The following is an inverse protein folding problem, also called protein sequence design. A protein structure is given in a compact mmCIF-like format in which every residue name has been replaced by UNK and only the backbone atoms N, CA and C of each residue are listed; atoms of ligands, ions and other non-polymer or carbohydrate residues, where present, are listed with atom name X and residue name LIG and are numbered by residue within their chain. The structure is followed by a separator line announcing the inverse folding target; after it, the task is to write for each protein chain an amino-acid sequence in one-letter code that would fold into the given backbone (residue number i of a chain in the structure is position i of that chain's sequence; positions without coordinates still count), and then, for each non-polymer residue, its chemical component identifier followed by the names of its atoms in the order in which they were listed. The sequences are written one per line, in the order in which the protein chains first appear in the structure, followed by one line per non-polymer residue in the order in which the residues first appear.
data_IF_325651298602
#
_entry.id   IF_325651298602
#
_cell.length_a   1.000
_cell.length_b   1.000
_cell.length_c   1.000
_cell.angle_alpha   90.00
_cell.angle_beta   90.00
_cell.angle_gamma   90.00
#
_symmetry.space_group_name_H-M   'P 1'
#
loop_
_entity.id
_entity.type
_entity.pdbx_description
1 polymer ?
#
# COMPACT_ATOMS: atom_id res chain seq x y z
N UNK A 1 -5.77 12.56 12.18
CA UNK A 1 -4.12 12.64 12.05
C UNK A 1 -3.18 11.84 12.54
N UNK A 2 -2.46 11.98 13.04
CA UNK A 2 -1.28 10.59 13.69
C UNK A 2 -1.58 9.62 14.33
N UNK A 3 -2.70 9.09 13.96
CA UNK A 3 -3.32 7.98 14.90
C UNK A 3 -4.58 7.22 13.71
N UNK A 4 -5.36 7.66 13.63
CA UNK A 4 -6.71 7.39 12.42
C UNK A 4 -6.05 7.15 10.88
N UNK A 5 -5.36 8.22 10.45
CA UNK A 5 -5.30 8.43 9.22
C UNK A 5 -3.58 6.50 9.42
N UNK A 6 -3.03 7.13 10.11
CA UNK A 6 -2.15 5.96 10.15
C UNK A 6 -3.03 4.43 11.01
N UNK A 7 -4.20 4.26 10.74
CA UNK A 7 -4.70 2.93 10.94
C UNK A 7 -5.20 2.41 9.16
N UNK A 8 -6.18 3.19 8.88
CA UNK A 8 -6.97 2.99 7.85
C UNK A 8 -6.05 3.18 6.25
N UNK A 9 -5.03 4.10 6.74
CA UNK A 9 -3.91 4.42 5.50
C UNK A 9 -2.47 3.56 5.42
N UNK A 10 -2.06 3.27 6.79
CA UNK A 10 -0.70 2.78 7.15
C UNK A 10 -0.40 0.78 7.01
N UNK A 11 -1.94 0.67 7.71
CA UNK A 11 -2.63 -0.82 7.74
C UNK A 11 -2.64 -1.66 6.83
N UNK A 12 -2.37 -1.00 4.89
CA UNK A 12 -2.37 -1.49 3.81
C UNK A 12 -0.76 -1.30 3.06
N UNK A 13 -0.53 -0.04 3.30
CA UNK A 13 0.24 0.45 2.77
C UNK A 13 1.92 0.25 3.56
N UNK A 14 2.00 -0.29 4.62
CA UNK A 14 3.32 -0.25 5.37
C UNK A 14 3.83 -2.57 4.86
N UNK A 15 3.21 -2.56 4.24
CA UNK A 15 3.76 -4.46 3.46
C UNK A 15 4.34 -4.17 1.95
N UNK A 16 5.06 -2.82 1.93
CA UNK A 16 6.23 -2.17 0.62
C UNK A 16 7.65 -3.09 0.91
N UNK A 17 7.38 -3.65 -0.39
CA UNK A 17 8.72 -4.39 -0.91
C UNK A 17 9.84 -5.52 -0.20
N UNK A 18 8.14 -6.75 -0.27
CA UNK A 18 8.37 -7.92 -0.55
C UNK A 18 6.99 -8.44 -1.04
N UNK A 19 7.27 -8.18 -2.02
CA UNK A 19 5.96 -8.64 -3.16
C UNK A 19 5.91 -8.12 -4.64
N UNK A 20 6.63 -9.06 -5.91
CA UNK A 20 7.20 -8.99 -7.07
C UNK A 20 5.80 -9.68 -8.00
N UNK A 21 5.79 -9.12 -9.15
CA UNK A 21 4.76 -9.86 -9.91
C UNK A 21 3.26 -10.06 -9.59
N UNK A 22 2.37 -9.17 -10.93
CA UNK A 22 2.04 -9.39 -12.08
C UNK A 22 1.07 -9.33 -12.40
N UNK A 23 0.11 -10.03 -13.48
CA UNK A 23 -1.24 -9.90 -13.82
C UNK A 23 -2.13 -10.00 -15.33
N UNK A 24 -2.97 -11.29 -15.16
CA UNK A 24 -3.63 -11.39 -16.28
C UNK A 24 -5.37 -12.73 -15.80
N UNK A 25 -6.60 -12.01 -15.96
CA UNK A 25 -7.54 -12.77 -15.26
C UNK A 25 -7.89 -14.32 -16.31
N UNK A 26 -7.96 -15.06 -16.05
CA UNK A 26 -9.02 -16.26 -15.71
C UNK A 26 -9.78 -16.35 -13.93
N UNK A 27 -10.76 -16.42 -14.00
CA UNK A 27 -11.00 -16.79 -12.52
C UNK A 27 -10.75 -18.21 -12.43
N UNK A 28 -9.75 -18.25 -12.92
CA UNK A 28 -9.22 -20.01 -12.23
C UNK A 28 -8.65 -20.08 -11.50
N UNK A 29 -9.23 -21.61 -10.73
CA UNK A 29 -9.33 -21.99 -9.64
C UNK A 29 -7.65 -21.66 -8.59
N UNK A 30 -8.09 -20.99 -7.56
CA UNK A 30 -6.68 -20.77 -6.97
C UNK A 30 -5.75 -21.87 -6.34
N UNK A 31 -6.32 -22.55 -5.97
CA UNK A 31 -5.89 -24.32 -5.71
C UNK A 31 -4.72 -24.87 -6.96
N UNK A 32 -5.87 -24.59 -8.45
CA UNK A 32 -5.24 -25.10 -9.32
C UNK A 32 -3.84 -24.51 -10.36
N UNK A 33 -4.06 -23.01 -9.86
CA UNK A 33 -3.70 -21.57 -10.49
C UNK A 33 -2.22 -21.57 -9.54
N UNK A 34 -2.31 -22.49 -8.02
CA UNK A 34 -1.00 -22.78 -7.55
C UNK A 34 -0.52 -23.61 -7.04
N UNK A 35 -0.76 -24.80 -8.03
CA UNK A 35 -0.37 -26.13 -8.01
C UNK A 35 1.37 -26.55 -8.64
N UNK A 36 1.64 -25.92 -8.81
CA UNK A 36 3.23 -25.72 -9.30
C UNK A 36 3.80 -24.44 -8.34
N UNK A 37 5.14 -24.57 -7.99
CA UNK A 37 5.80 -23.06 -7.69
C UNK A 37 6.00 -22.16 -9.11
N UNK A 38 6.61 -22.85 -10.47
CA UNK A 38 6.27 -21.64 -11.39
C UNK A 38 4.78 -21.26 -11.78
N UNK A 39 3.99 -21.71 -11.35
CA UNK A 39 2.23 -21.82 -11.98
C UNK A 39 2.18 -20.84 -10.78
N UNK A 40 1.88 -21.10 -9.12
CA UNK A 40 1.64 -19.88 -8.21
C UNK A 40 2.57 -18.69 -8.22
N UNK A 41 3.51 -18.56 -8.74
CA UNK A 41 4.80 -17.34 -9.13
C UNK A 41 4.43 -16.80 -10.63
N UNK A 42 3.71 -17.43 -11.34
CA UNK A 42 3.00 -16.69 -12.88
C UNK A 42 1.54 -16.58 -12.54
N UNK A 43 0.82 -17.21 -11.25
CA UNK A 43 -0.20 -16.69 -11.27
C UNK A 43 -0.76 -15.11 -10.27
N UNK A 44 0.51 -15.05 -9.37
CA UNK A 44 0.82 -13.95 -8.86
C UNK A 44 1.22 -12.93 -9.80
N UNK A 45 2.19 -13.19 -10.56
CA UNK A 45 2.36 -12.59 -11.49
C UNK A 45 1.51 -12.68 -12.63
N UNK A 46 0.14 -12.69 -12.27
CA UNK A 46 -1.09 -12.96 -13.21
C UNK A 46 -2.51 -12.47 -12.28
N UNK A 47 -1.92 -11.61 -11.49
CA UNK A 47 -2.77 -10.79 -10.94
C UNK A 47 -2.78 -8.94 -10.81
N UNK A 48 -2.06 -8.52 -9.92
CA UNK A 48 -1.16 -6.80 -10.35
C UNK A 48 -1.36 -6.23 -11.41
N UNK A 49 -0.36 -6.86 -12.61
CA UNK A 49 -0.65 -6.19 -14.28
C UNK A 49 -1.99 -5.97 -14.66
N UNK A 50 -2.91 -6.83 -14.75
CA UNK A 50 -4.09 -6.44 -15.10
C UNK A 50 -5.40 -5.38 -13.49
N UNK A 51 -4.26 -5.03 -12.51
CA UNK A 51 -5.21 -4.49 -11.51
C UNK A 51 -6.00 -4.87 -10.28
N UNK A 52 -5.60 -6.94 -10.10
CA UNK A 52 -6.86 -7.28 -9.47
C UNK A 52 -5.99 -7.86 -8.04
N UNK A 53 -6.56 -6.95 -7.36
CA UNK A 53 -5.87 -7.00 -5.67
C UNK A 53 -6.35 -7.49 -5.33
N UNK A 54 -7.91 -7.81 -5.61
CA UNK A 54 -8.65 -8.82 -4.94
C UNK A 54 -7.65 -10.70 -5.50
N UNK A 55 -8.15 -10.90 -6.67
CA UNK A 55 -7.43 -12.18 -6.96
C UNK A 55 -5.80 -12.37 -6.52
N UNK A 56 -5.09 -11.30 -6.32
CA UNK A 56 -3.79 -11.32 -5.94
C UNK A 56 -3.66 -11.63 -4.50
N UNK A 57 -4.53 -11.11 -3.67
CA UNK A 57 -4.48 -11.52 -2.28
C UNK A 57 -5.10 -12.72 -1.57
N UNK A 58 -5.97 -13.59 -2.70
CA UNK A 58 -6.25 -15.09 -2.45
C UNK A 58 -5.51 -15.79 -3.01
N UNK A 59 -4.38 -15.51 -4.02
CA UNK A 59 -3.25 -15.96 -4.52
C UNK A 59 -1.60 -16.25 -3.54
N UNK A 60 -1.64 -15.17 -2.82
CA UNK A 60 -0.68 -14.91 -1.94
C UNK A 60 -0.75 -15.49 -0.37
N UNK A 61 -1.94 -15.28 -0.25
CA UNK A 61 -2.95 -15.87 1.44
C UNK A 61 -2.74 -17.24 1.58
N UNK A 62 -2.90 -18.22 2.19
CA UNK A 62 -3.39 -19.26 2.47
C UNK A 62 -5.01 -19.05 2.72
N UNK A 63 -6.44 -19.75 2.85
CA UNK A 63 -7.38 -19.73 2.98
C UNK A 63 -7.82 -19.09 4.32
N UNK A 64 -7.14 -19.87 5.63
CA UNK A 64 -7.46 -19.54 6.76
C UNK A 64 -6.76 -17.79 6.85
N UNK A 65 -5.59 -17.43 6.15
CA UNK A 65 -4.78 -16.10 6.55
C UNK A 65 -5.81 -15.37 5.90
N UNK A 66 -6.53 -15.56 4.90
CA UNK A 66 -7.57 -14.82 4.14
C UNK A 66 -8.60 -14.56 5.15
N UNK A 67 -9.05 -15.48 5.36
CA UNK A 67 -10.46 -15.30 6.26
C UNK A 67 -9.84 -14.52 7.83
N UNK A 68 -8.72 -15.07 8.46
CA UNK A 68 -8.46 -13.77 9.32
C UNK A 68 -8.35 -12.79 8.79
N UNK A 69 -7.38 -11.78 7.79
CA UNK A 69 -7.39 -10.83 7.24
C UNK A 69 -8.95 -9.97 7.01
N UNK A 70 -9.93 -10.67 6.56
CA UNK A 70 -11.20 -10.68 6.19
C UNK A 70 -11.78 -10.39 7.95
N UNK A 71 -11.72 -10.90 8.52
CA UNK A 71 -12.46 -11.34 10.06
C UNK A 71 -11.66 -9.85 10.46
N UNK A 72 -10.89 -9.19 10.64
CA UNK A 72 -10.22 -8.41 11.08
C UNK A 72 -10.56 -7.28 10.67
N UNK A 73 -10.51 -6.66 9.15
CA UNK A 73 -11.12 -5.98 8.36
C UNK A 73 -12.60 -5.27 8.72
N UNK A 74 -13.47 -6.77 8.49
CA UNK A 74 -14.88 -5.89 8.83
C UNK A 74 -15.19 -6.00 10.79
N UNK A 75 -14.59 -6.34 11.47
CA UNK A 75 -14.46 -6.02 13.11
C UNK A 75 -13.96 -4.33 12.95
N UNK A 76 -12.68 -4.18 12.94
CA UNK A 76 -11.99 -2.85 12.54
C UNK A 76 -13.12 -1.48 11.58
N UNK A 77 -14.23 -2.21 10.80
CA UNK A 77 -15.15 -1.60 10.23
C UNK A 77 -16.46 -1.31 11.00
N UNK A 78 -16.32 -2.39 11.61
CA UNK A 78 -17.64 -2.14 12.90
C UNK A 78 -17.50 -1.26 13.98
N UNK A 79 -16.25 -1.42 14.37
CA UNK A 79 -15.71 -0.52 15.60
C UNK A 79 -15.69 0.70 14.97
N UNK A 80 -15.97 1.05 13.62
CA UNK A 80 -15.35 2.68 13.04
C UNK A 80 -16.56 3.53 13.62
N UNK A 81 -16.38 4.52 14.00
CA UNK A 81 -17.25 5.61 14.13
C UNK A 81 -17.45 6.37 12.81
N UNK A 82 -18.38 7.80 13.10
CA UNK A 82 -18.31 8.60 12.43
C UNK A 82 -16.63 9.40 12.11
N UNK A 83 -16.21 9.41 10.90
CA UNK A 83 -15.25 10.32 10.74
C UNK A 83 -15.19 11.56 11.12
N UNK A 84 -14.34 11.92 11.64
CA UNK A 84 -13.72 13.62 12.08
C UNK A 84 -14.21 14.53 10.84
N UNK A 85 -15.67 14.99 11.55
CA UNK A 85 -15.51 16.21 10.13
C UNK A 85 -14.94 16.79 9.52
N UNK A 86 -13.80 17.18 9.89
CA UNK A 86 -12.78 17.75 9.04
C UNK A 86 -11.91 16.84 7.97
N UNK A 87 -11.53 15.97 8.34
CA UNK A 87 -11.26 14.79 7.44
C UNK A 87 -11.96 14.19 6.60
N UNK A 88 -13.38 14.28 6.89
CA UNK A 88 -14.23 13.92 6.16
C UNK A 88 -14.00 15.07 4.93
N UNK A 89 -14.48 16.18 5.33
CA UNK A 89 -14.68 17.50 4.62
C UNK A 89 -13.80 17.77 3.59
N UNK A 90 -12.57 17.52 4.01
CA UNK A 90 -11.10 17.73 3.41
C UNK A 90 -11.03 16.15 2.35
N UNK A 91 -11.30 15.30 2.79
CA UNK A 91 -12.13 14.21 1.69
C UNK A 91 -12.90 14.38 0.47
N UNK A 92 -14.08 14.92 0.97
CA UNK A 92 -14.85 15.62 0.11
C UNK A 92 -14.39 16.95 -0.75
N UNK A 93 -13.96 17.79 -0.19
CA UNK A 93 -13.20 18.89 -1.28
C UNK A 93 -11.88 17.63 -2.36
N UNK A 94 -11.34 17.05 -1.67
CA UNK A 94 -10.53 16.40 -2.63
C UNK A 94 -11.10 15.42 -3.66
N UNK A 95 -11.72 14.98 -3.31
CA UNK A 95 -12.64 13.93 -4.50
C UNK A 95 -14.23 15.13 -5.59
N UNK A 96 -14.50 16.22 -4.58
CA UNK A 96 -14.89 16.93 -5.68
C UNK A 96 -14.06 17.56 -6.45
N UNK A 97 -12.72 18.66 -6.19
CA UNK A 97 -11.82 18.84 -7.21
C UNK A 97 -11.63 17.36 -8.45
N UNK A 98 -10.99 16.74 -8.02
CA UNK A 98 -10.58 15.30 -8.50
C UNK A 98 -11.74 14.84 -9.68
N UNK A 99 -13.03 15.23 -9.79
CA UNK A 99 -14.47 14.39 -10.07
C UNK A 99 -14.83 15.60 -10.94
N UNK A 100 -14.95 16.69 -10.75
CA UNK A 100 -15.55 18.25 -11.03
C UNK A 100 -15.54 17.74 -12.84
N UNK A 101 -15.97 18.46 -13.40
CA UNK A 101 -16.39 18.84 -15.11
C UNK A 101 -15.41 18.48 -15.67
N UNK A 102 -14.67 19.72 -14.66
CA UNK A 102 -13.59 20.54 -15.44
C UNK A 102 -11.95 20.56 -14.85
N UNK A 103 -11.94 19.26 -13.72
CA UNK A 103 -11.06 18.81 -13.00
C UNK A 103 -9.29 18.96 -13.78
N UNK A 104 -9.53 18.45 -14.79
CA UNK A 104 -8.26 18.56 -15.74
C UNK A 104 -7.84 20.03 -15.83
N UNK A 105 -8.65 20.56 -15.90
CA UNK A 105 -7.64 22.05 -16.35
C UNK A 105 -7.98 23.34 -14.76
N UNK A 106 -8.69 22.84 -14.19
CA UNK A 106 -8.38 23.17 -12.72
C UNK A 106 -6.99 22.88 -11.84
N UNK A 107 -7.17 21.69 -11.80
CA UNK A 107 -5.63 20.83 -11.36
C UNK A 107 -4.93 21.49 -11.95
N UNK A 108 -4.72 21.54 -13.26
CA UNK A 108 -3.44 22.14 -13.65
C UNK A 108 -3.42 23.03 -13.62
N UNK A 109 -3.94 24.25 -13.54
CA UNK A 109 -3.98 25.37 -13.51
C UNK A 109 -3.52 26.15 -11.95
N UNK A 110 -3.46 25.10 -11.04
CA UNK A 110 -3.32 25.00 -9.65
C UNK A 110 -1.77 24.37 -9.59
N UNK A 111 -1.55 23.00 -10.75
CA UNK A 111 -0.43 23.01 -11.04
C UNK A 111 1.05 23.71 -11.27
N UNK A 112 0.61 24.51 -12.11
CA UNK A 112 1.92 25.24 -12.92
C UNK A 112 2.75 25.91 -12.45
N UNK A 113 2.23 26.53 -11.10
CA UNK A 113 3.00 27.24 -10.44
C UNK A 113 4.11 26.72 -9.56
N UNK A 114 3.35 25.50 -9.28
CA UNK A 114 4.18 24.44 -8.45
C UNK A 114 5.57 23.62 -9.35
N UNK A 115 5.12 23.72 -10.73
CA UNK A 115 6.13 23.31 -11.76
C UNK A 115 6.85 24.31 -12.27
N UNK A 116 7.00 25.44 -12.08
CA UNK A 116 7.52 26.30 -12.49
C UNK A 116 8.50 26.62 -11.09
N UNK A 117 7.72 26.38 -9.76
CA UNK A 117 8.59 26.69 -8.74
C UNK A 117 9.78 25.97 -8.45
N UNK A 118 9.08 24.09 -9.04
CA UNK A 118 9.76 23.31 -8.95
C UNK A 118 11.23 23.21 -9.97
N UNK A 119 11.05 23.42 -11.16
CA UNK A 119 12.21 24.10 -12.30
C UNK A 119 12.76 24.80 -11.90
N UNK A 120 12.49 25.89 -11.26
CA UNK A 120 13.25 27.21 -10.62
C UNK A 120 14.49 26.97 -10.28
N UNK A 121 13.44 25.96 -8.56
CA UNK A 121 14.67 25.93 -7.13
C UNK A 121 15.03 24.52 -6.85
N UNK A 122 13.73 23.66 -7.05
CA UNK A 122 14.62 22.51 -7.03
C UNK A 122 15.32 21.48 -8.11
N UNK A 123 14.93 21.56 -9.35
CA UNK A 123 15.22 20.82 -10.44
C UNK A 123 17.36 20.88 -10.47
N UNK A 124 17.79 22.06 -10.13
CA UNK A 124 18.74 22.38 -10.40
C UNK A 124 19.49 21.76 -8.82
N UNK A 125 19.15 21.19 -7.74
CA UNK A 125 20.07 20.37 -6.69
C UNK A 125 19.29 19.27 -6.78
N UNK A 126 18.27 18.36 -7.79
CA UNK A 126 18.04 17.13 -8.04
C UNK A 126 19.11 16.45 -8.12
N UNK A 127 19.85 16.49 -8.88
CA UNK A 127 21.19 15.71 -9.05
C UNK A 127 22.03 15.68 -7.83
N UNK A 128 22.40 16.46 -7.15
CA UNK A 128 22.50 16.57 -5.49
C UNK A 128 22.07 15.24 -4.35
N UNK A 129 20.91 15.81 -4.74
CA UNK A 129 19.79 15.19 -3.72
C UNK A 129 19.83 13.58 -4.28
N UNK A 130 19.83 13.00 -5.13
CA UNK A 130 19.75 12.03 -5.73
C UNK A 130 20.80 11.17 -5.77
N UNK A 131 22.19 11.62 -5.74
CA UNK A 131 22.94 11.21 -5.26
C UNK A 131 23.39 10.96 -4.08
N UNK A 132 23.12 12.08 -3.30
CA UNK A 132 23.35 11.39 -1.85
C UNK A 132 22.20 10.39 -1.31
N UNK A 133 20.99 10.32 -1.67
CA UNK A 133 19.86 9.72 -1.65
C UNK A 133 20.17 7.74 -1.90
N UNK A 134 20.43 7.86 -3.12
CA UNK A 134 21.21 6.50 -3.68
C UNK A 134 22.50 6.08 -2.82
N UNK A 135 23.33 7.00 -2.39
CA UNK A 135 24.60 6.72 -1.62
C UNK A 135 24.09 6.09 -0.28
N UNK A 136 22.86 6.82 0.85
CA UNK A 136 22.29 6.65 2.32
C UNK A 136 21.53 4.90 1.58
N UNK A 137 21.21 5.21 0.53
CA UNK A 137 20.12 3.76 0.32
C UNK A 137 21.07 2.97 -0.03
N UNK A 138 22.19 2.73 -0.64
CA UNK A 138 23.19 1.81 -0.61
C UNK A 138 23.78 1.11 0.82
N UNK A 139 24.01 2.22 1.63
CA UNK A 139 24.89 2.08 2.61
C UNK A 139 23.86 1.52 3.39
N UNK A 140 22.65 1.71 3.72
CA UNK A 140 21.66 1.39 4.33
C UNK A 140 21.44 -0.54 3.93
N UNK A 141 21.01 -0.09 2.87
CA UNK A 141 21.10 -1.85 2.27
C UNK A 141 22.51 -2.83 2.71
N UNK A 142 23.61 -1.75 2.77
CA UNK A 142 24.62 -3.22 3.12
C UNK A 142 24.73 -3.16 4.34
N UNK A 143 24.66 -2.57 5.02
CA UNK A 143 24.28 -2.41 6.50
C UNK A 143 23.54 -3.26 7.57
N UNK A 144 22.33 -3.79 6.33
CA UNK A 144 21.19 -4.35 6.91
C UNK A 144 21.73 -6.40 7.21
N UNK A 145 21.51 -6.29 8.53
CA UNK A 145 22.07 -7.90 8.85
C UNK A 145 21.03 -8.76 8.54
N UNK A 146 19.75 -8.73 7.82
CA UNK A 146 18.73 -9.29 7.96
C UNK A 146 18.52 -9.85 6.68
N UNK A 147 19.31 -8.88 5.53
CA UNK A 147 19.07 -8.99 3.96
C UNK A 147 20.59 -10.71 3.79
N UNK A 148 20.12 -10.61 3.11
CA UNK A 148 21.32 -12.02 2.29
C UNK A 148 21.90 -11.09 1.44
N UNK A 149 23.00 -11.43 1.08
CA UNK A 149 24.01 -11.07 0.14
C UNK A 149 23.09 -10.77 -1.24
N UNK A 150 22.24 -11.72 -1.73
CA UNK A 150 21.96 -11.74 -3.09
C UNK A 150 20.39 -10.87 -2.87
N UNK A 151 19.59 -10.90 -1.82
CA UNK A 151 18.73 -9.14 -1.50
C UNK A 151 19.21 -8.24 -1.36
N UNK A 152 20.44 -8.25 -0.80
CA UNK A 152 21.22 -7.14 -1.22
C UNK A 152 21.70 -6.59 -2.60
N UNK A 153 22.39 -7.56 -3.20
CA UNK A 153 22.86 -7.24 -4.35
C UNK A 153 21.17 -6.71 -5.54
N UNK A 154 20.47 -7.50 -5.14
CA UNK A 154 18.87 -6.62 -5.86
C UNK A 154 18.96 -5.61 -5.54
N UNK A 155 18.46 -5.11 -4.06
CA UNK A 155 18.01 -3.97 -3.63
C UNK A 155 18.75 -3.01 -4.34
N UNK A 156 20.05 -3.09 -4.54
CA UNK A 156 21.37 -2.04 -5.35
C UNK A 156 21.03 -1.63 -6.50
N UNK A 157 20.78 -3.21 -7.15
CA UNK A 157 20.14 -3.16 -8.62
C UNK A 157 18.77 -2.52 -8.98
N UNK A 158 17.98 -2.08 -7.90
CA UNK A 158 16.97 -1.49 -7.61
C UNK A 158 16.96 -0.03 -7.40
N UNK A 159 17.77 0.55 -6.09
CA UNK A 159 18.39 1.53 -6.32
C UNK A 159 19.08 2.81 -7.36
N UNK A 160 19.85 1.40 -7.74
CA UNK A 160 20.60 2.20 -9.02
C UNK A 160 19.65 2.43 -10.51
N UNK A 161 18.66 1.74 -10.53
CA UNK A 161 17.77 1.53 -11.56
C UNK A 161 16.78 2.99 -11.20
N UNK A 162 16.37 3.33 -9.87
CA UNK A 162 15.58 4.27 -9.56
C UNK A 162 16.48 5.19 -10.02
N UNK A 163 17.71 5.91 -9.11
CA UNK A 163 19.00 6.70 -9.23
C UNK A 163 18.98 6.85 -10.62
N UNK A 164 19.19 6.31 -11.76
CA UNK A 164 19.16 6.70 -12.89
C UNK A 164 18.29 7.04 -13.42
N UNK A 165 16.81 6.33 -13.51
CA UNK A 165 15.15 7.28 -13.79
C UNK A 165 15.69 8.28 -13.42
N UNK A 166 15.39 8.80 -12.10
CA UNK A 166 15.20 9.96 -11.55
C UNK A 166 16.26 11.22 -11.59
N UNK A 167 17.02 10.50 -12.68
CA UNK A 167 18.25 11.51 -12.83
C UNK A 167 17.33 12.17 -14.64
N UNK A 168 16.70 11.49 -15.38
CA UNK A 168 16.63 11.72 -16.96
C UNK A 168 15.09 12.08 -16.71
N UNK A 169 14.22 11.62 -15.82
CA UNK A 169 13.21 11.77 -15.86
C UNK A 169 12.46 13.53 -15.74
N UNK A 170 11.48 13.91 -16.75
CA UNK A 170 11.04 14.97 -16.41
C UNK A 170 9.78 15.35 -15.92
N UNK A 171 10.17 15.68 -14.18
CA UNK A 171 9.01 15.82 -13.70
C UNK A 171 8.18 17.33 -14.11
N UNK A 172 8.85 18.19 -14.41
CA UNK A 172 8.40 19.33 -14.40
C UNK A 172 7.71 19.96 -16.20
N UNK A 173 7.65 18.83 -16.98
CA UNK A 173 7.31 18.66 -18.22
C UNK A 173 5.98 18.89 -18.31
N UNK A 174 5.02 20.05 -18.81
CA UNK A 174 3.97 20.16 -18.54
C UNK A 174 2.98 19.29 -19.15
N UNK A 175 3.36 18.23 -20.59
CA UNK A 175 2.60 17.80 -21.15
C UNK A 175 2.55 16.48 -20.18
N UNK A 176 3.73 15.97 -19.87
CA UNK A 176 3.41 14.79 -18.82
C UNK A 176 2.40 15.27 -17.61
N UNK A 177 2.63 16.30 -16.78
CA UNK A 177 2.05 16.73 -15.70
C UNK A 177 0.60 16.86 -16.18
N UNK A 178 0.01 17.41 -17.45
CA UNK A 178 -1.30 17.52 -18.19
C UNK A 178 -1.43 15.90 -18.38
N UNK A 179 -0.94 15.18 -18.62
CA UNK A 179 -1.29 13.48 -18.84
C UNK A 179 -1.51 13.09 -17.68
N UNK A 180 -0.48 13.12 -16.72
CA UNK A 180 -0.76 12.55 -14.81
C UNK A 180 -2.02 13.21 -14.20
N UNK A 181 -2.48 14.33 -14.55
CA UNK A 181 -3.12 14.49 -14.26
C UNK A 181 -4.75 14.36 -14.41
N UNK A 182 -4.74 14.16 -16.22
CA UNK A 182 -6.11 13.18 -16.92
C UNK A 182 -6.19 12.14 -16.72
N UNK A 183 -4.34 10.76 -16.26
CA UNK A 183 -5.02 10.34 -15.78
C UNK A 183 -5.15 9.59 -13.66
N UNK A 184 -5.15 10.56 -12.85
CA UNK A 184 -5.67 10.38 -11.77
C UNK A 184 -6.91 11.07 -11.32
N UNK A 185 -7.66 11.97 -12.53
CA UNK A 185 -8.73 12.64 -12.46
C UNK A 185 -9.70 11.13 -13.45
N UNK A 186 -9.41 10.57 -14.40
CA UNK A 186 -10.43 9.46 -14.18
C UNK A 186 -10.18 8.61 -13.68
N UNK A 187 -9.11 8.23 -12.79
CA UNK A 187 -8.90 7.36 -11.90
C UNK A 187 -9.87 7.66 -10.74
N UNK A 188 -10.00 8.57 -10.21
CA UNK A 188 -10.94 9.27 -9.30
C UNK A 188 -12.88 9.42 -9.33
N UNK A 189 -12.55 9.44 -11.03
CA UNK A 189 -14.15 9.38 -11.44
C UNK A 189 -14.51 8.30 -11.16
N UNK A 190 -13.44 6.86 -11.53
CA UNK A 190 -13.81 5.63 -12.02
C UNK A 190 -13.64 4.80 -10.44
N UNK A 191 -13.19 5.46 -9.07
CA UNK A 191 -13.13 4.92 -7.82
C UNK A 191 -14.63 4.93 -7.59
N UNK A 192 -15.58 6.24 -8.17
CA UNK A 192 -16.48 6.39 -7.04
C UNK A 192 -17.03 6.76 -5.88
N UNK A 193 -16.04 7.00 -5.52
CA UNK A 193 -15.79 7.54 -3.99
C UNK A 193 -16.11 8.99 -3.57
N UNK A 194 -17.00 9.11 -3.09
CA UNK A 194 -17.43 11.03 -3.37
C UNK A 194 -17.40 11.55 -1.47
N UNK A 195 -17.60 10.45 -0.40
CA UNK A 195 -17.41 10.71 1.24
C UNK A 195 -16.32 9.87 1.97
N UNK A 196 -15.98 9.96 3.11
CA UNK A 196 -15.10 9.32 3.94
C UNK A 196 -15.78 8.23 3.99
N UNK A 197 -17.22 8.42 4.89
CA UNK A 197 -17.75 7.14 4.85
C UNK A 197 -18.75 6.09 3.90
N UNK A 198 -18.11 6.81 2.12
CA UNK A 198 -18.39 5.81 1.62
C UNK A 198 -17.33 4.85 1.21
N UNK A 199 -16.16 5.05 1.85
CA UNK A 199 -14.79 4.29 2.01
C UNK A 199 -14.91 3.26 3.22
N UNK A 200 -14.92 4.53 4.34
CA UNK A 200 -15.36 3.10 5.82
C UNK A 200 -16.34 2.23 5.07
N UNK A 201 -17.49 2.22 4.39
CA UNK A 201 -18.74 1.28 4.49
C UNK A 201 -18.46 0.39 3.55
N UNK A 202 -16.79 0.35 2.99
CA UNK A 202 -17.05 -1.06 1.99
C UNK A 202 -16.85 -2.20 2.70
N UNK A 203 -17.15 -3.47 1.75
CA UNK A 203 -16.68 -4.68 2.15
C UNK A 203 -15.49 -5.01 1.91
N UNK A 204 -14.54 -6.10 2.69
CA UNK A 204 -13.57 -6.21 2.26
C UNK A 204 -13.09 -6.54 1.10
N UNK A 205 -13.87 -7.54 0.30
CA UNK A 205 -13.75 -7.73 -1.29
C UNK A 205 -14.16 -6.33 -1.78
N UNK A 206 -15.42 -5.18 -1.94
CA UNK A 206 -15.05 -3.96 -2.83
C UNK A 206 -13.89 -3.35 -2.02
N UNK A 207 -13.15 -3.20 -1.52
CA UNK A 207 -12.12 -2.60 -1.05
C UNK A 207 -10.79 -3.22 -1.61
N UNK A 208 -10.71 -4.21 -1.93
CA UNK A 208 -10.04 -5.00 -2.56
C UNK A 208 -10.07 -4.52 -4.19
N UNK A 209 -11.36 -4.67 -4.54
CA UNK A 209 -11.50 -3.98 -6.19
C UNK A 209 -11.65 -1.87 -5.86
N UNK A 210 -11.76 -1.33 -5.01
CA UNK A 210 -11.35 -0.02 -5.55
C UNK A 210 -9.80 0.22 -5.17
N UNK A 211 -9.11 -0.82 -4.51
CA UNK A 211 -7.92 -0.81 -4.30
C UNK A 211 -7.12 -1.66 -6.24
N UNK A 212 -7.65 -1.88 -6.35
CA UNK A 212 -7.48 -2.45 -7.69
C UNK A 212 -7.47 -1.04 -8.82
N UNK A 213 -8.50 -0.42 -8.63
CA UNK A 213 -9.05 1.15 -9.53
C UNK A 213 -7.85 2.00 -9.30
N UNK A 214 -7.21 2.45 -8.01
CA UNK A 214 -6.44 2.88 -7.43
C UNK A 214 -4.76 2.66 -7.88
N UNK A 215 -4.50 1.67 -7.36
CA UNK A 215 -3.10 0.85 -8.01
C UNK A 215 -2.89 0.80 -9.93
N UNK A 216 -4.31 0.61 -10.71
CA UNK A 216 -4.26 0.99 -12.38
C UNK A 216 -3.64 1.96 -12.40
N UNK A 217 -4.18 3.31 -11.65
CA UNK A 217 -4.53 4.76 -12.11
C UNK A 217 -2.75 4.86 -11.49
N UNK A 218 -2.21 4.48 -10.58
CA UNK A 218 -1.14 5.22 -10.11
C UNK A 218 0.29 4.16 -11.16
N UNK A 219 -0.06 3.12 -12.01
CA UNK A 219 0.75 2.68 -12.63
C UNK A 219 0.42 3.29 -14.08
N UNK A 220 -0.89 3.85 -14.16
CA UNK A 220 -1.28 4.80 -15.62
C UNK A 220 -0.10 6.33 -15.12
N UNK A 221 -0.08 6.75 -13.89
CA UNK A 221 0.55 7.88 -14.00
C UNK A 221 2.10 7.66 -14.07
N UNK A 222 2.82 6.76 -13.50
CA UNK A 222 4.07 6.64 -13.37
C UNK A 222 4.42 5.81 -14.72
N UNK A 223 3.73 5.25 -15.42
CA UNK A 223 4.35 5.15 -17.35
C UNK A 223 4.25 6.51 -17.84
N UNK A 224 3.37 7.45 -17.66
CA UNK A 224 3.28 8.61 -18.30
C UNK A 224 4.93 8.76 -17.98
N UNK A 225 5.54 8.97 -17.02
CA UNK A 225 6.76 9.70 -16.32
C UNK A 225 8.24 8.37 -17.17
N UNK A 226 7.64 7.16 -17.79
CA UNK A 226 8.48 6.71 -18.32
C UNK A 226 8.72 4.91 -16.92
N UNK A 227 8.30 5.09 -15.73
CA UNK A 227 7.89 4.37 -15.00
C UNK A 227 7.09 3.27 -15.68
N UNK A 228 7.10 2.63 -16.61
CA UNK A 228 6.24 1.31 -16.85
C UNK A 228 6.37 0.03 -15.85
N UNK A 229 5.61 0.37 -15.03
CA UNK A 229 5.42 -0.72 -14.10
C UNK A 229 4.36 -2.66 -14.93
N UNK A 230 4.05 -1.95 -15.73
CA UNK A 230 3.04 -3.06 -16.54
C UNK A 230 4.29 -3.71 -17.25
N UNK A 231 5.20 -2.89 -18.38
CA UNK A 231 6.42 -3.73 -18.70
C UNK A 231 6.91 -4.39 -18.23
N UNK A 232 7.38 -3.85 -16.72
CA UNK A 232 8.26 -4.42 -15.72
C UNK A 232 7.41 -6.00 -15.71
N UNK A 233 6.21 -5.70 -15.18
CA UNK A 233 5.43 -7.42 -14.68
C UNK A 233 5.95 -7.96 -15.86
N UNK A 234 5.08 -7.58 -17.70
CA UNK A 234 5.41 -8.46 -18.79
C UNK A 234 6.72 -9.04 -19.10
N UNK A 235 7.69 -8.61 -18.29
CA UNK A 235 9.23 -8.91 -18.58
C UNK A 235 9.58 -10.14 -18.02
N UNK A 236 8.56 -10.86 -16.50
CA UNK A 236 8.80 -11.54 -15.69
C UNK A 236 9.09 -13.26 -16.34
N UNK A 237 10.03 -13.80 -15.45
CA UNK A 237 10.91 -14.86 -15.89
C UNK A 237 11.01 -15.49 -15.12
N UNK A 238 10.32 -17.15 -15.02
CA UNK A 238 10.03 -17.93 -13.82
C UNK A 238 10.49 -19.15 -14.05
N UNK A 239 11.96 -19.64 -13.23
CA UNK A 239 12.78 -20.57 -13.30
C UNK A 239 12.70 -21.46 -12.30
N UNK A 240 12.03 -22.28 -12.17
CA UNK A 240 12.20 -24.00 -11.05
C UNK A 240 13.69 -24.59 -11.12
N UNK A 241 14.41 -23.96 -10.24
CA UNK A 241 15.58 -24.71 -9.91
C UNK A 241 16.34 -26.14 -8.98
N UNK A 242 14.99 -26.22 -8.66
CA UNK A 242 14.91 -27.38 -7.29
C UNK A 242 13.49 -27.25 -7.05
N UNK A 243 12.81 -28.72 -6.86
CA UNK A 243 11.86 -28.79 -5.87
C UNK A 243 12.33 -30.09 -5.11
N UNK A 244 11.98 -30.42 -3.86
CA UNK A 244 12.30 -31.56 -2.49
C UNK A 244 11.32 -31.07 -1.70
N UNK A 245 9.93 -32.01 -2.06
CA UNK A 245 8.93 -32.23 -1.06
C UNK A 245 8.27 -31.11 -1.29
N UNK A 246 7.52 -30.91 -0.16
CA UNK A 246 6.78 -28.99 -0.19
C UNK A 246 8.11 -27.88 -0.11
N UNK A 247 8.97 -28.05 -0.07
CA UNK A 247 9.88 -26.67 -0.95
C UNK A 247 9.92 -26.61 -2.28
N UNK A 248 10.57 -25.42 -2.43
CA UNK A 248 11.31 -25.77 -3.80
C UNK A 248 11.52 -24.46 -4.27
N UNK A 249 13.15 -24.20 -4.75
CA UNK A 249 13.69 -22.98 -5.15
C UNK A 249 13.44 -22.28 -6.25
N UNK A 250 13.15 -20.82 -6.68
CA UNK A 250 12.46 -20.26 -7.89
C UNK A 250 13.08 -19.30 -7.64
N UNK A 251 13.57 -19.07 -9.12
CA UNK A 251 14.70 -18.23 -9.53
C UNK A 251 13.28 -17.01 -10.69
N UNK A 252 13.22 -15.65 -10.23
CA UNK A 252 12.82 -14.86 -10.83
C UNK A 252 13.50 -13.78 -11.56
N UNK A 253 13.45 -13.88 -12.81
CA UNK A 253 14.14 -12.28 -13.54
C UNK A 253 13.03 -11.36 -13.98
N UNK A 254 13.10 -10.35 -14.45
CA UNK A 254 12.52 -8.85 -14.75
C UNK A 254 13.34 -7.86 -15.13
N UNK A 255 12.35 -7.05 -16.15
CA UNK A 255 13.22 -5.72 -16.45
C UNK A 255 12.78 -4.52 -15.98
N UNK A 256 13.62 -3.68 -14.96
CA UNK A 256 12.71 -2.50 -13.95
C UNK A 256 13.72 -1.39 -15.08
N UNK A 257 12.94 -0.66 -15.68
CA UNK A 257 14.37 0.81 -16.15
C UNK A 257 14.42 0.40 -16.66
N UNK A 258 14.45 -0.82 -18.16
CA UNK A 258 16.31 -1.33 -18.67
C UNK A 258 17.16 -1.42 -17.90
N UNK A 259 17.02 -2.08 -16.90
CA UNK A 259 18.04 -2.89 -15.91
C UNK A 259 17.53 -4.15 -15.60
N UNK A 260 17.98 -5.53 -16.19
CA UNK A 260 17.52 -6.71 -16.03
C UNK A 260 18.05 -6.92 -14.21
N UNK A 261 17.13 -7.40 -13.21
CA UNK A 261 17.08 -7.54 -12.27
C UNK A 261 16.67 -9.43 -12.25
N UNK A 262 17.30 -10.02 -11.24
CA UNK A 262 17.17 -11.13 -11.07
C UNK A 262 17.49 -11.42 -9.51
N UNK A 263 16.59 -12.56 -9.10
CA UNK A 263 16.81 -13.22 -7.76
C UNK A 263 15.89 -14.65 -7.23
N UNK A 264 16.35 -15.12 -6.39
CA UNK A 264 16.18 -16.72 -6.34
C UNK A 264 15.55 -16.41 -4.80
N UNK A 265 14.78 -16.91 -4.35
CA UNK A 265 13.21 -17.25 -3.40
C UNK A 265 12.97 -18.52 -3.23
N UNK A 266 13.07 -18.94 -2.01
CA UNK A 266 12.35 -20.15 -1.66
C UNK A 266 11.19 -20.10 -1.24
N UNK A 267 10.22 -21.25 -1.61
CA UNK A 267 9.06 -21.31 -1.69
C UNK A 267 8.45 -22.66 -0.89
N UNK A 268 7.31 -22.58 -0.32
CA UNK A 268 6.63 -23.78 0.58
C UNK A 268 5.87 -24.19 0.20
N UNK A 269 4.74 -25.78 0.13
CA UNK A 269 3.52 -25.83 -0.32
C UNK A 269 2.77 -26.17 1.27
N UNK A 270 1.58 -25.48 1.31
CA UNK A 270 0.76 -25.80 2.28
C UNK A 270 -0.72 -25.98 1.55
N UNK A 271 -1.67 -26.71 1.90
CA UNK A 271 -3.03 -26.94 2.02
C UNK A 271 -2.97 -27.18 0.16
N UNK A 272 -1.67 -28.01 -0.33
CA UNK A 272 -1.52 -28.20 -1.62
C UNK A 272 -1.03 -27.11 -2.42
N UNK A 273 -1.31 -25.88 -2.20
CA UNK A 273 -0.40 -24.62 -2.63
C UNK A 273 0.81 -24.14 -2.87
N UNK A 274 1.40 -23.38 -3.53
CA UNK A 274 2.60 -22.92 -3.10
C UNK A 274 2.84 -21.32 -2.90
N UNK A 275 3.23 -21.14 -2.04
CA UNK A 275 3.49 -19.59 -1.42
C UNK A 275 5.34 -19.17 -1.34
N UNK A 276 5.17 -18.30 -1.36
CA UNK A 276 6.59 -17.61 -1.18
C UNK A 276 6.94 -17.54 -0.06
N UNK A 277 8.19 -18.39 1.00
CA UNK A 277 8.17 -18.27 2.23
C UNK A 277 8.83 -17.51 2.80
N UNK A 278 9.22 -16.28 2.27
CA UNK A 278 9.64 -15.36 3.38
C UNK A 278 8.56 -14.09 2.99
N UNK A 279 7.59 -14.16 1.94
CA UNK A 279 6.32 -13.28 1.89
C UNK A 279 5.31 -14.04 3.12
N UNK A 280 5.27 -15.52 3.56
CA UNK A 280 4.57 -16.15 4.26
C UNK A 280 4.69 -15.97 5.87
N UNK A 281 6.06 -15.59 6.62
CA UNK A 281 6.98 -15.39 7.32
C UNK A 281 6.03 -13.56 7.48
N UNK A 282 6.42 -12.49 6.62
CA UNK A 282 6.49 -11.23 6.90
C UNK A 282 4.93 -11.51 6.77
N UNK A 283 3.97 -12.05 6.48
CA UNK A 283 2.46 -11.91 6.56
C UNK A 283 2.02 -12.55 8.31
N UNK A 284 2.95 -13.33 8.77
CA UNK A 284 2.81 -14.25 9.89
C UNK A 284 2.92 -12.91 11.27
N UNK A 285 4.50 -12.46 10.85
CA UNK A 285 4.70 -11.40 11.35
C UNK A 285 4.02 -10.36 11.91
N UNK A 286 3.47 -9.76 10.42
CA UNK A 286 2.55 -8.24 10.62
C UNK A 286 1.12 -8.73 11.39
N UNK A 287 0.74 -10.25 11.24
CA UNK A 287 -0.91 -10.15 11.86
C UNK A 287 -0.52 -11.04 12.83
N UNK A 288 0.39 -11.35 13.68
CA UNK A 288 0.44 -11.87 14.60
C UNK A 288 1.21 -10.34 15.95
N UNK A 289 2.36 -10.00 15.32
CA UNK A 289 2.53 -8.79 15.76
C UNK A 289 1.02 -7.76 16.05
N UNK A 290 0.51 -7.43 15.24
CA UNK A 290 -0.86 -6.66 15.01
C UNK A 290 -1.80 -7.13 16.51
N UNK A 291 -1.46 -8.22 16.37
CA UNK A 291 -2.76 -8.66 17.76
C UNK A 291 -1.64 -8.44 19.00
N UNK A 292 -0.43 -8.83 18.81
CA UNK A 292 -0.06 -8.03 20.22
C UNK A 292 0.23 -6.61 20.90
N UNK A 293 0.21 -6.07 19.68
CA UNK A 293 0.25 -4.46 19.71
C UNK A 293 -1.40 -4.16 20.08
N UNK A 294 -2.34 -4.47 19.67
CA UNK A 294 -3.75 -4.48 20.25
C UNK A 294 -3.97 -4.87 21.18
N UNK A 295 -3.60 -6.48 21.65
CA UNK A 295 -3.94 -6.18 23.29
C UNK A 295 -3.29 -5.34 24.23
N UNK A 296 -1.61 -4.83 23.71
CA UNK A 296 -1.12 -4.07 24.30
C UNK A 296 -1.86 -3.09 24.59
N UNK A 297 -2.62 -2.18 23.63
CA UNK A 297 -3.41 -1.22 23.47
C UNK A 297 -4.44 -1.36 24.47
N UNK A 298 -5.09 -2.40 24.62
CA UNK A 298 -7.03 -2.85 25.40
C UNK A 298 -6.06 -2.74 26.86
N UNK A 299 -5.06 -3.44 26.90
CA UNK A 299 -4.45 -3.46 28.57
C UNK A 299 -4.13 -2.42 28.93
N UNK A 300 -3.56 -1.20 27.88
CA UNK A 300 -3.19 0.65 28.23
C UNK A 300 -3.90 1.32 28.25
N UNK A 301 -5.56 0.58 28.33
CA UNK A 301 -6.88 1.89 28.33
C UNK A 301 -6.78 1.61 29.82
N UNK A 302 -6.65 3.26 30.15
CA UNK A 302 -6.83 3.75 31.55
C UNK A 302 -8.40 3.50 32.23
N UNK A 303 -8.82 2.51 33.07
CA UNK A 303 -9.59 2.14 34.17
C UNK A 303 -9.89 3.41 34.60
N UNK A 304 -10.30 4.26 34.54
CA UNK A 304 -10.36 5.44 35.26
C UNK A 304 -12.22 6.15 35.18
N UNK A 305 -12.98 4.98 35.37
CA UNK A 305 -14.24 5.32 36.06
C UNK A 305 -14.52 4.67 37.67
N UNK A 306 -13.87 5.37 38.49
CA UNK A 306 -13.87 4.55 39.99
C UNK A 306 -13.87 6.00 41.32
N UNK A 307 -15.48 6.70 40.68
CA UNK A 307 -15.74 7.06 42.33
C UNK A 307 -15.39 7.90 42.69
N UNK A 308 -15.60 9.68 42.85
CA UNK A 308 -15.87 10.85 43.60
C UNK A 308 -17.68 10.72 43.77
N UNK A 309 -18.21 10.09 45.23
CA UNK A 309 -19.55 10.14 45.48
C UNK A 309 -19.36 11.39 46.40
N UNK A 310 -20.17 12.55 45.49
CA UNK A 310 -20.32 13.64 46.79
C UNK A 310 -21.40 13.88 47.00
N UNK A 311 -21.00 13.62 48.60
CA UNK A 311 -22.00 13.36 49.77
C UNK A 311 -22.17 15.45 50.34
N UNK A 312 -23.23 15.26 50.20
CA UNK A 312 -23.92 17.24 50.56
C UNK A 312 -23.77 17.55 51.99
N UNK A 313 -23.08 18.17 52.37
CA UNK A 313 -22.81 18.91 53.70
C UNK A 313 -24.01 19.92 53.91
N UNK A 314 -24.80 19.80 55.16
CA UNK A 314 -25.82 20.34 54.98
C UNK A 314 -26.07 21.56 56.60
N UNK A 315 -25.85 22.71 56.12
CA UNK A 315 -25.93 24.02 56.99
C UNK A 315 -26.86 25.25 56.35
N UNK A 316 -27.43 25.81 57.07
CA UNK A 316 -27.92 26.18 58.16
C UNK A 316 -29.71 25.69 58.99
N UNK A 317 -30.06 25.88 60.13
CA UNK A 317 -31.64 25.55 60.66
C UNK A 317 -32.01 26.74 61.28
N UNK A 318 -32.88 27.42 60.83
CA UNK A 318 -33.93 27.74 61.68
C UNK A 318 -34.00 29.58 61.72
N UNK A 319 -35.42 30.28 62.16
CA UNK A 319 -35.72 31.50 62.37
C UNK A 319 -35.13 32.88 63.28
N UNK A 320 -35.23 33.99 62.96
CA UNK A 320 -36.10 34.66 63.84
C UNK A 320 -35.98 36.08 62.61
N UNK A 321 -37.36 36.66 61.94
CA UNK A 321 -38.81 36.72 62.86
C UNK A 321 -39.14 38.47 63.21
N UNK A 322 -40.00 39.27 62.73
CA UNK A 322 -40.42 40.36 62.96
C UNK A 322 -39.90 41.87 62.46
N UNK A 323 -40.33 42.74 62.06
CA UNK A 323 -40.40 44.03 61.21
C UNK A 323 -39.41 44.31 60.18
#
# INVERSE_FOLDING_TARGET
MNRFVSLAAAGLFSLGLVACGGGDKGAADPAASTATPDAALKSATTALRQNDIGQFVKLVLPEARYNEVKAKYEAQKAEAGTPDPAEAAEFAEMMGKLTAADAEAALMAELEPHLAQFEAELAPQMPMMIGMGRGMAVQGIQQNAEMSEDQKRQATQVVDALGNWLSNVKLADRELAKQAVAKAVATARALDLKTLEQLQALSFDDALAKAGIAFGGLKDVLAVYGFDINAALDSAQIEVLNTEGDTARVKVGYTLLGAAISSEQDMVREAGRWYGKDTMKAISDALDGQSEAEVAAEEAAPADEAEVTEEPAEVDEEEAATE
#
